data_IF_726538836559
#
_entry.id   IF_726538836559
#
_cell.length_a   1.000
_cell.length_b   1.000
_cell.length_c   1.000
_cell.angle_alpha   90.00
_cell.angle_beta   90.00
_cell.angle_gamma   90.00
#
_symmetry.space_group_name_H-M   'P 1'
#
loop_
_entity.id
_entity.type
_entity.pdbx_description
1 polymer ?
#
# COMPACT_ATOMS: atom_id res chain seq x y z
N UNK A 1 5.75 -4.74 -17.48
CA UNK A 1 5.79 -4.76 -15.77
C UNK A 1 6.13 -2.66 -14.77
N UNK A 2 5.39 -2.62 -14.12
CA UNK A 2 5.67 -1.35 -13.66
C UNK A 2 6.58 -1.72 -12.26
N UNK A 3 7.30 -0.61 -11.93
CA UNK A 3 8.37 -0.42 -11.23
C UNK A 3 7.28 -0.76 -9.40
N UNK A 4 8.46 -1.20 -8.49
CA UNK A 4 7.60 -1.37 -7.41
C UNK A 4 7.20 -0.22 -6.68
N UNK A 5 8.39 0.73 -7.06
CA UNK A 5 8.85 2.57 -6.65
C UNK A 5 8.70 3.41 -8.01
N UNK A 6 8.20 4.26 -7.82
CA UNK A 6 8.87 4.97 -8.87
C UNK A 6 9.71 6.72 -8.32
N UNK A 7 11.06 6.09 -8.52
CA UNK A 7 12.20 7.39 -8.09
C UNK A 7 11.76 8.95 -8.77
N UNK A 8 11.16 9.10 -9.48
CA UNK A 8 10.51 10.57 -9.68
C UNK A 8 9.58 10.84 -8.96
N UNK A 9 8.82 10.01 -8.58
CA UNK A 9 8.25 10.68 -7.72
C UNK A 9 8.18 10.87 -6.08
N UNK A 10 9.85 9.94 -5.85
CA UNK A 10 10.19 10.44 -4.67
C UNK A 10 11.24 11.78 -4.64
N UNK A 11 11.65 11.72 -5.86
CA UNK A 11 12.94 12.95 -6.12
C UNK A 11 11.59 14.24 -5.86
N UNK A 12 10.35 14.11 -6.44
CA UNK A 12 9.53 15.25 -6.44
C UNK A 12 9.02 15.35 -5.00
N UNK A 13 8.57 14.40 -4.35
CA UNK A 13 8.34 14.89 -2.92
C UNK A 13 9.45 15.11 -2.10
N UNK A 14 10.82 14.74 -2.08
CA UNK A 14 11.94 15.17 -1.61
C UNK A 14 12.05 17.01 -1.77
N UNK A 15 11.99 17.26 -3.00
CA UNK A 15 11.50 18.48 -3.44
C UNK A 15 10.51 19.48 -2.78
N UNK A 16 9.82 18.66 -2.66
CA UNK A 16 8.82 19.34 -1.91
C UNK A 16 8.48 19.43 -0.51
N UNK A 17 9.18 18.78 0.38
CA UNK A 17 9.05 18.42 1.45
C UNK A 17 10.58 18.69 2.20
N UNK A 18 11.92 18.64 1.66
CA UNK A 18 12.94 19.14 1.89
C UNK A 18 13.61 18.00 2.20
N UNK A 19 14.97 17.09 1.30
CA UNK A 19 15.84 15.47 1.83
C UNK A 19 15.83 15.14 3.44
N UNK A 20 15.84 16.35 4.40
CA UNK A 20 15.69 16.04 5.77
C UNK A 20 14.70 15.58 6.17
N UNK A 21 13.65 15.89 5.99
CA UNK A 21 12.63 14.99 5.99
C UNK A 21 11.64 14.10 5.56
N UNK A 22 13.04 13.19 4.87
CA UNK A 22 12.78 12.16 3.28
C UNK A 22 12.48 10.54 4.54
N UNK A 23 13.47 10.64 5.27
CA UNK A 23 13.75 9.23 6.18
C UNK A 23 12.42 9.03 7.43
N UNK A 24 12.12 10.17 7.44
CA UNK A 24 11.26 10.14 9.08
C UNK A 24 9.96 9.68 8.18
N UNK A 25 9.29 10.46 7.18
CA UNK A 25 8.54 9.96 6.51
C UNK A 25 8.33 8.71 6.00
N UNK A 26 9.69 8.22 5.06
CA UNK A 26 9.49 6.54 4.98
C UNK A 26 9.55 5.63 6.30
N UNK A 27 10.28 6.42 7.27
CA UNK A 27 9.73 5.55 8.54
C UNK A 27 8.27 5.22 8.84
N UNK A 28 7.39 6.43 8.72
CA UNK A 28 6.13 6.78 8.88
C UNK A 28 5.24 5.34 7.81
N UNK A 29 5.71 5.87 6.44
CA UNK A 29 5.07 5.10 5.87
C UNK A 29 5.26 3.51 5.44
N UNK A 30 6.20 2.94 5.88
CA UNK A 30 6.95 1.46 6.53
C UNK A 30 6.39 1.28 7.49
N UNK A 31 5.88 1.86 8.48
CA UNK A 31 4.98 1.55 9.77
C UNK A 31 3.95 1.61 9.45
N UNK A 32 3.23 2.13 8.35
CA UNK A 32 1.84 1.87 7.84
C UNK A 32 1.29 0.25 7.03
N UNK A 33 3.12 0.33 6.71
CA UNK A 33 3.04 -0.98 5.62
C UNK A 33 3.23 -1.93 6.07
N UNK A 34 3.58 -2.09 7.44
CA UNK A 34 3.35 -3.32 8.56
C UNK A 34 1.85 -3.42 8.61
N UNK A 35 1.31 -2.41 9.72
CA UNK A 35 0.41 -2.64 10.30
C UNK A 35 -0.87 -2.97 9.55
N UNK A 36 -0.70 -2.37 8.05
CA UNK A 36 -1.65 -2.92 7.34
C UNK A 36 -1.29 -4.59 6.91
N UNK A 37 -0.14 -5.27 6.69
CA UNK A 37 0.21 -6.36 6.64
C UNK A 37 -0.65 -7.52 7.43
N UNK A 38 0.06 -7.02 9.26
CA UNK A 38 -0.41 -7.71 10.26
C UNK A 38 -2.05 -7.80 9.95
N UNK A 39 -2.82 -6.28 10.17
CA UNK A 39 -4.00 -6.18 9.94
C UNK A 39 -4.75 -7.46 8.96
N UNK A 40 -4.27 -7.37 7.69
CA UNK A 40 -5.24 -8.46 6.68
C UNK A 40 -4.45 -9.32 7.19
N UNK A 41 -3.23 -9.82 7.77
CA UNK A 41 -3.03 -11.31 7.80
C UNK A 41 -3.73 -12.33 9.04
N UNK A 42 -4.37 -10.80 10.49
CA UNK A 42 -5.01 -11.45 11.12
C UNK A 42 -6.53 -11.08 11.12
N UNK A 43 -7.11 -10.79 10.20
CA UNK A 43 -8.23 -10.26 9.65
C UNK A 43 -9.71 -10.80 10.33
N UNK A 44 -10.29 -10.61 10.52
CA UNK A 44 -11.79 -10.86 11.16
C UNK A 44 -12.99 -11.83 10.37
N UNK A 45 -12.99 -13.05 11.04
CA UNK A 45 -13.59 -14.38 10.81
C UNK A 45 -14.77 -13.74 9.70
N UNK A 46 -15.36 -12.92 10.44
CA UNK A 46 -16.91 -12.68 9.53
C UNK A 46 -16.24 -11.71 8.00
N UNK A 47 -16.95 -12.84 6.74
CA UNK A 47 -16.90 -12.15 5.55
C UNK A 47 -17.00 -10.74 5.37
N UNK A 48 -18.14 -9.79 5.68
CA UNK A 48 -18.13 -8.59 5.26
C UNK A 48 -17.14 -7.82 6.11
N UNK A 49 -16.87 -7.95 7.29
CA UNK A 49 -15.75 -6.79 8.09
C UNK A 49 -14.31 -7.51 7.27
N UNK A 50 -14.18 -8.48 6.83
CA UNK A 50 -13.26 -8.64 6.13
C UNK A 50 -13.13 -7.75 5.16
N UNK A 51 -14.39 -7.57 4.25
CA UNK A 51 -14.43 -7.33 2.84
C UNK A 51 -14.24 -5.53 3.37
N UNK A 52 -14.86 -5.24 4.32
CA UNK A 52 -14.61 -4.00 4.76
C UNK A 52 -13.32 -3.27 5.09
N UNK A 53 -12.85 -4.06 5.89
CA UNK A 53 -11.03 -3.83 6.24
C UNK A 53 -10.26 -3.96 5.04
N UNK A 54 -10.32 -4.90 3.97
CA UNK A 54 -9.71 -4.82 2.79
C UNK A 54 -10.23 -3.56 1.78
N UNK A 55 -11.18 -3.16 1.70
CA UNK A 55 -11.31 -2.18 1.25
C UNK A 55 -11.07 -0.25 1.70
N UNK A 56 -11.11 -0.70 3.23
CA UNK A 56 -10.41 0.34 4.27
C UNK A 56 -9.01 0.51 3.66
N UNK A 57 -8.40 -0.56 3.41
CA UNK A 57 -7.03 -0.94 3.24
C UNK A 57 -6.58 -0.46 2.42
N UNK A 58 -7.27 -0.63 1.14
CA UNK A 58 -7.24 -0.15 -0.46
C UNK A 58 -7.15 1.12 -0.19
N UNK A 59 -8.05 1.84 0.18
CA UNK A 59 -8.35 2.96 -0.27
C UNK A 59 -7.60 3.96 0.27
N UNK A 60 -7.28 3.47 1.91
CA UNK A 60 -6.07 4.41 2.02
C UNK A 60 -4.20 4.50 1.31
N UNK A 61 -3.88 3.29 0.81
CA UNK A 61 -3.18 2.69 0.52
C UNK A 61 -3.06 3.33 -0.84
N UNK A 62 -4.44 3.66 -1.66
CA UNK A 62 -3.86 4.16 -3.42
C UNK A 62 -3.76 5.73 -3.12
N UNK A 63 -4.38 6.17 -1.67
CA UNK A 63 -3.56 7.53 -1.85
C UNK A 63 -1.83 8.13 -0.88
N UNK A 64 -1.68 6.82 0.18
CA UNK A 64 -0.07 6.97 0.58
C UNK A 64 0.69 6.49 -0.32
N UNK A 65 0.16 5.26 -1.32
CA UNK A 65 1.47 4.87 -2.01
C UNK A 65 1.46 5.95 -3.25
N UNK A 66 0.63 6.26 -3.70
CA UNK A 66 0.81 7.45 -4.46
C UNK A 66 1.82 8.56 -4.40
N UNK A 67 1.41 9.15 -3.55
CA UNK A 67 2.07 10.36 -2.82
C UNK A 67 3.63 9.70 -2.86
N UNK A 68 4.01 8.48 -2.35
CA UNK A 68 5.67 8.14 -1.96
C UNK A 68 5.91 7.23 -3.07
N UNK A 69 5.09 7.13 -4.78
CA UNK A 69 5.72 6.42 -5.39
C UNK A 69 5.47 5.03 -5.22
N UNK A 70 4.70 4.56 -4.43
CA UNK A 70 4.63 2.88 -4.92
C UNK A 70 3.80 2.58 -5.83
N UNK A 71 4.19 2.36 -6.74
CA UNK A 71 3.42 2.27 -8.14
C UNK A 71 2.63 0.67 -7.89
N UNK A 72 3.12 -0.01 -7.65
CA UNK A 72 2.58 -1.32 -8.04
C UNK A 72 1.45 -1.59 -6.61
N UNK A 73 1.72 -0.99 -5.50
CA UNK A 73 0.80 -1.13 -4.83
C UNK A 73 -0.55 -0.29 -5.04
N UNK A 74 0.04 0.83 -5.12
CA UNK A 74 -1.27 2.03 -5.93
C UNK A 74 -1.91 1.64 -6.61
N UNK A 75 -1.65 0.98 -7.83
CA UNK A 75 -2.36 0.48 -9.13
C UNK A 75 -3.19 -0.81 -8.23
N UNK A 76 -2.44 -1.97 -7.82
CA UNK A 76 -3.36 -2.91 -7.12
C UNK A 76 -4.64 -2.56 -6.16
N UNK A 77 -4.35 -1.90 -4.92
CA UNK A 77 -5.36 -0.90 -4.13
C UNK A 77 -6.33 0.04 -5.25
N UNK A 78 -5.77 0.82 -6.14
CA UNK A 78 -7.06 0.99 -6.98
C UNK A 78 -7.49 0.27 -7.91
N UNK A 79 -7.45 -0.79 -8.51
CA UNK A 79 -7.79 -2.00 -8.46
C UNK A 79 -8.63 -2.89 -8.07
N UNK A 80 -8.66 -3.14 -6.58
CA UNK A 80 -9.40 -3.50 -5.52
C UNK A 80 -10.50 -2.40 -5.39
N UNK A 81 -10.29 -1.13 -5.10
CA UNK A 81 -11.28 0.04 -5.05
C UNK A 81 -12.49 0.07 -5.73
N UNK A 82 -11.43 0.13 -7.64
CA UNK A 82 -12.91 -0.06 -8.76
C UNK A 82 -13.76 -1.53 -8.33
N UNK A 83 -13.31 -2.48 -8.57
CA UNK A 83 -14.09 -3.56 -7.93
C UNK A 83 -15.03 -4.49 -7.15
N UNK A 84 -14.49 -3.09 -5.60
CA UNK A 84 -15.53 -2.91 -5.24
C UNK A 84 -16.96 -2.14 -4.85
N UNK A 85 -16.46 -1.55 -5.65
CA UNK A 85 -17.46 -0.26 -6.78
C UNK A 85 -18.16 -0.49 -7.45
N UNK A 86 -17.61 -1.62 -8.44
CA UNK A 86 -18.52 -2.62 -9.34
C UNK A 86 -19.51 -3.05 -8.76
N UNK A 87 -19.38 -3.81 -7.39
CA UNK A 87 -20.18 -4.81 -6.51
C UNK A 87 -19.34 -6.47 -6.50
N UNK A 88 -18.29 -6.15 -6.98
CA UNK A 88 -17.50 -7.49 -7.41
C UNK A 88 -16.91 -7.73 -5.67
N UNK A 89 -17.19 -9.47 -5.71
CA UNK A 89 -16.31 -9.80 -4.31
C UNK A 89 -15.03 -9.74 -4.34
N UNK A 90 -14.20 -8.76 -3.66
CA UNK A 90 -13.11 -8.43 -3.65
C UNK A 90 -12.21 -9.41 -2.67
N UNK A 91 -12.97 -9.94 -1.36
CA UNK A 91 -12.91 -10.61 -0.27
C UNK A 91 -12.25 -12.28 -0.59
N UNK A 92 -11.34 -12.08 -1.28
CA UNK A 92 -11.19 -13.38 -1.64
C UNK A 92 -9.45 -13.86 -1.03
N UNK A 93 -9.02 -15.01 -1.02
CA UNK A 93 -8.23 -15.33 -0.37
C UNK A 93 -6.80 -14.30 -1.39
N UNK A 94 -7.34 -14.91 -2.22
CA UNK A 94 -5.49 -14.20 -3.56
C UNK A 94 -5.28 -13.08 -3.36
N UNK A 95 -6.68 -11.83 -3.25
CA UNK A 95 -6.44 -10.71 -3.47
C UNK A 95 -6.05 -10.02 -1.79
N UNK A 96 -6.51 -11.20 -0.77
CA UNK A 96 -5.96 -10.47 0.40
C UNK A 96 -4.18 -10.87 0.36
N UNK A 97 -3.75 -11.96 0.40
CA UNK A 97 -2.38 -12.66 -0.37
C UNK A 97 -1.54 -12.08 -0.79
N UNK A 98 -2.01 -11.33 -2.05
CA UNK A 98 -1.56 -10.62 -3.11
C UNK A 98 -1.50 -8.91 -2.68
N UNK A 99 -2.40 -8.39 -1.63
CA UNK A 99 -1.96 -7.34 -1.00
C UNK A 99 -0.93 -7.66 0.05
N UNK A 100 -1.06 -8.25 1.06
CA UNK A 100 0.01 -8.78 1.65
C UNK A 100 1.46 -8.88 1.01
N UNK A 101 1.58 -9.31 0.12
CA UNK A 101 3.09 -9.57 -0.74
C UNK A 101 3.48 -8.06 -1.31
N UNK A 102 2.40 -7.38 -2.43
CA UNK A 102 2.43 -5.69 -2.46
C UNK A 102 3.16 -5.16 -1.32
N UNK A 103 2.47 -4.67 0.20
CA UNK A 103 2.72 -4.73 1.19
C UNK A 103 4.14 -4.62 1.52
N UNK A 104 4.83 -5.75 1.18
CA UNK A 104 5.93 -6.36 1.89
C UNK A 104 7.05 -6.07 1.19
N UNK A 105 6.79 -6.31 -0.44
CA UNK A 105 7.94 -5.89 -1.25
C UNK A 105 7.46 -4.48 -1.71
N UNK A 106 6.66 -3.46 -1.56
CA UNK A 106 6.82 -2.25 -1.22
C UNK A 106 7.91 -1.97 -0.11
N UNK A 107 7.67 -2.24 1.10
CA UNK A 107 8.33 -2.36 2.50
C UNK A 107 9.79 -2.31 2.06
N UNK A 108 10.35 -3.38 1.60
CA UNK A 108 11.84 -3.90 1.56
C UNK A 108 12.61 -3.11 0.64
N UNK A 109 11.46 -2.39 -0.67
CA UNK A 109 11.92 -1.39 -1.67
C UNK A 109 12.59 -0.02 -0.95
N UNK A 110 11.33 0.47 0.46
CA UNK A 110 11.59 1.47 0.47
C UNK A 110 12.43 1.51 1.95
N UNK A 111 12.71 0.15 2.61
CA UNK A 111 13.87 0.15 3.07
C UNK A 111 15.50 -0.25 2.86
N UNK A 112 15.44 -0.39 1.24
CA UNK A 112 17.00 0.01 0.60
C UNK A 112 17.14 1.25 0.29
N UNK A 113 15.75 2.49 0.32
CA UNK A 113 16.35 3.64 0.14
C UNK A 113 16.82 4.67 1.21
N UNK A 114 16.34 3.99 2.81
CA UNK A 114 17.04 4.44 4.14
C UNK A 114 18.30 3.86 4.54
N UNK A 115 18.73 2.88 3.87
CA UNK A 115 19.87 2.76 4.19
C UNK A 115 21.61 3.23 3.44
#
# INVERSE_FOLDING_TARGET
>A
MKAVVNTDKIDELSRDIGEENLPMLFSIFIGELVDYAEALANGPSERSEAEEQLKSISHSLKSSAASFGAERLCEFATRLDARYKTGEDINTSENRETMITCLHLTREEFLKLTQ
#
